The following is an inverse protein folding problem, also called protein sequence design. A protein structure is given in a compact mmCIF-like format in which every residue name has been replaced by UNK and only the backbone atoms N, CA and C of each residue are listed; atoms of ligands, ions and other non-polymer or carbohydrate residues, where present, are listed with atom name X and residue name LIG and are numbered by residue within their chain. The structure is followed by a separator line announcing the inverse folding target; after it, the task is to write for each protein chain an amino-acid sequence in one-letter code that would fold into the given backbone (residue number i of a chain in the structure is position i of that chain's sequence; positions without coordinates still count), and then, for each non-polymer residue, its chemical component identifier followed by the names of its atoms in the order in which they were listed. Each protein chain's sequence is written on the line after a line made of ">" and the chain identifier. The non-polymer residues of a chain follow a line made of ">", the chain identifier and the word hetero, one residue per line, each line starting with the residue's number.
data_IF_509014763379
#
_entry.id   IF_509014763379
#
_cell.length_a   1.000
_cell.length_b   1.000
_cell.length_c   1.000
_cell.angle_alpha   90.00
_cell.angle_beta   90.00
_cell.angle_gamma   90.00
#
_symmetry.space_group_name_H-M   'P 1'
#
loop_
_entity.id
_entity.type
_entity.pdbx_description
1 polymer ?
#
# COMPACT_ATOMS: atom_id res chain seq x y z
N UNK A 1 -4.31 40.52 -7.22
CA UNK A 1 -4.39 39.81 -8.83
C UNK A 1 -4.04 38.23 -9.19
N UNK A 2 -3.18 38.11 -9.04
CA UNK A 2 -2.16 36.68 -9.69
C UNK A 2 -2.91 35.66 -8.50
N UNK A 3 -3.01 35.67 -7.08
CA UNK A 3 -3.90 34.20 -6.56
C UNK A 3 -5.06 33.66 -6.90
N UNK A 4 -5.87 34.25 -7.37
CA UNK A 4 -7.18 33.70 -8.08
C UNK A 4 -6.81 33.25 -9.33
N UNK A 5 -5.83 33.65 -10.27
CA UNK A 5 -5.29 33.19 -11.46
C UNK A 5 -4.32 31.97 -11.34
N UNK A 6 -3.69 31.67 -10.28
CA UNK A 6 -3.34 30.07 -10.02
C UNK A 6 -3.81 29.32 -9.57
N UNK A 7 -5.23 29.73 -8.57
CA UNK A 7 -5.98 28.71 -8.21
C UNK A 7 -6.98 28.27 -9.07
N UNK A 8 -7.24 28.94 -10.35
CA UNK A 8 -7.58 28.46 -11.37
C UNK A 8 -6.57 27.79 -12.29
N UNK A 9 -5.94 27.81 -12.73
CA UNK A 9 -4.79 27.27 -13.47
C UNK A 9 -4.79 25.98 -13.03
N UNK A 10 -4.19 26.01 -11.23
CA UNK A 10 -3.95 24.85 -10.57
C UNK A 10 -5.45 23.88 -10.48
N UNK A 11 -6.55 23.86 -10.41
CA UNK A 11 -7.57 23.51 -10.85
C UNK A 11 -8.02 22.80 -12.11
N UNK A 12 -7.52 23.42 -13.39
CA UNK A 12 -7.55 23.24 -14.58
C UNK A 12 -6.55 21.73 -15.09
N UNK A 13 -5.52 22.08 -14.18
CA UNK A 13 -4.33 21.00 -14.18
C UNK A 13 -5.13 19.57 -13.82
N UNK A 14 -5.67 19.95 -12.28
CA UNK A 14 -6.34 18.48 -11.65
C UNK A 14 -7.68 18.24 -12.60
N UNK A 15 -8.01 19.09 -13.67
CA UNK A 15 -9.50 18.53 -13.84
C UNK A 15 -10.64 18.90 -13.14
N UNK A 16 -10.36 19.86 -11.79
CA UNK A 16 -11.57 20.35 -11.47
C UNK A 16 -12.02 21.54 -11.35
N UNK A 17 -12.11 21.84 -12.37
CA UNK A 17 -12.57 23.04 -13.30
C UNK A 17 -14.18 22.52 -14.17
N UNK A 18 -15.21 23.39 -14.15
CA UNK A 18 -16.40 22.95 -14.91
C UNK A 18 -16.00 23.50 -16.28
N UNK A 19 -16.48 22.78 -17.15
CA UNK A 19 -16.32 22.55 -18.62
C UNK A 19 -15.81 23.85 -19.41
N UNK A 20 -17.16 24.93 -18.97
CA UNK A 20 -17.51 25.98 -19.42
C UNK A 20 -16.33 27.21 -18.76
N UNK A 21 -15.63 26.81 -17.79
CA UNK A 21 -14.84 27.85 -17.03
C UNK A 21 -13.33 27.07 -17.69
N UNK A 22 -13.07 25.55 -18.02
CA UNK A 22 -12.06 25.34 -18.23
C UNK A 22 -12.36 26.15 -19.80
N UNK A 23 -13.03 25.85 -20.93
CA UNK A 23 -12.53 26.56 -22.07
C UNK A 23 -12.64 28.03 -21.92
N UNK A 24 -13.15 28.55 -21.11
CA UNK A 24 -12.83 30.42 -21.02
C UNK A 24 -11.57 30.34 -20.47
N UNK A 25 -10.95 29.67 -19.34
CA UNK A 25 -9.26 29.80 -19.17
C UNK A 25 -8.27 29.26 -19.82
N UNK A 26 -9.01 27.77 -20.84
CA UNK A 26 -7.66 27.77 -21.98
C UNK A 26 -7.43 28.59 -22.95
N UNK A 27 -8.52 29.52 -23.33
CA UNK A 27 -8.95 30.92 -24.34
C UNK A 27 -8.12 32.20 -23.74
N UNK A 28 -8.08 32.07 -22.67
CA UNK A 28 -7.50 32.73 -22.27
C UNK A 28 -5.69 32.61 -22.04
N UNK A 29 -5.37 31.61 -21.64
CA UNK A 29 -4.02 31.13 -21.85
C UNK A 29 -3.53 31.32 -23.42
N UNK A 30 -4.42 30.94 -24.24
CA UNK A 30 -3.96 31.32 -26.18
C UNK A 30 -3.69 32.47 -25.86
N UNK A 31 -4.62 33.64 -25.40
CA UNK A 31 -4.83 35.01 -25.82
C UNK A 31 -3.93 35.85 -24.91
N UNK A 32 -3.41 35.40 -23.61
CA UNK A 32 -2.84 36.68 -22.77
C UNK A 32 -1.66 35.71 -22.38
N UNK A 33 -0.57 35.84 -22.87
CA UNK A 33 0.89 35.80 -22.85
C UNK A 33 1.62 35.47 -21.87
N UNK A 34 1.04 36.40 -20.53
CA UNK A 34 1.65 35.87 -18.88
C UNK A 34 0.55 35.03 -18.51
N UNK A 35 -0.88 34.59 -18.65
CA UNK A 35 -1.26 33.73 -18.42
C UNK A 35 -0.40 32.27 -18.79
N UNK A 36 0.10 32.12 -19.92
CA UNK A 36 0.84 31.11 -20.58
C UNK A 36 2.02 30.75 -20.27
N UNK A 37 2.63 31.87 -19.55
CA UNK A 37 3.74 31.83 -18.63
C UNK A 37 3.75 31.04 -17.53
N UNK A 38 2.93 31.67 -17.20
CA UNK A 38 2.08 31.02 -15.38
C UNK A 38 1.63 29.88 -15.79
N UNK A 39 0.66 29.40 -16.96
CA UNK A 39 0.48 27.82 -16.98
C UNK A 39 1.86 27.16 -16.88
N UNK A 40 2.66 27.10 -17.75
CA UNK A 40 3.59 26.37 -18.25
C UNK A 40 4.63 26.38 -17.22
N UNK A 41 4.83 27.20 -16.33
CA UNK A 41 5.54 27.14 -14.71
C UNK A 41 4.91 26.54 -13.81
N UNK A 42 3.39 26.53 -13.85
CA UNK A 42 2.71 25.58 -12.96
C UNK A 42 3.20 24.10 -13.78
N UNK A 43 3.16 23.70 -14.68
CA UNK A 43 2.96 22.28 -15.40
C UNK A 43 4.28 22.37 -14.96
N UNK A 44 5.40 22.87 -15.21
CA UNK A 44 6.79 22.40 -15.08
C UNK A 44 7.61 21.94 -13.63
N UNK A 45 6.47 22.04 -12.40
CA UNK A 45 6.54 21.77 -11.12
C UNK A 45 7.03 20.42 -10.40
N UNK A 46 5.65 19.57 -11.11
CA UNK A 46 6.13 17.66 -11.03
C UNK A 46 7.28 17.76 -11.44
N UNK A 47 7.93 18.18 -12.70
CA UNK A 47 8.71 17.85 -13.01
C UNK A 47 10.41 18.51 -12.27
N UNK A 48 9.91 19.75 -11.92
CA UNK A 48 11.07 20.14 -11.19
C UNK A 48 10.80 19.76 -9.54
N UNK A 49 10.13 18.97 -9.14
CA UNK A 49 9.96 18.56 -7.43
C UNK A 49 10.79 16.93 -7.74
N UNK A 50 10.44 16.17 -9.09
CA UNK A 50 10.84 14.52 -9.42
C UNK A 50 12.52 14.81 -9.83
N UNK A 51 12.71 15.94 -10.06
CA UNK A 51 14.35 15.92 -10.24
C UNK A 51 15.09 16.88 -8.85
N UNK A 52 14.23 16.76 -8.05
CA UNK A 52 15.23 17.07 -6.56
C UNK A 52 15.71 15.77 -5.72
N UNK A 53 17.35 15.88 -5.73
CA UNK A 53 17.91 14.59 -5.25
C UNK A 53 17.42 14.33 -4.06
N UNK A 54 16.40 13.13 -4.47
CA UNK A 54 15.77 12.40 -3.63
C UNK A 54 16.26 12.18 -1.96
N UNK A 55 17.49 12.13 -1.91
CA UNK A 55 19.04 11.59 -1.14
C UNK A 55 19.76 12.33 -1.20
N UNK A 56 20.30 13.64 -0.56
CA UNK A 56 21.66 13.62 0.59
C UNK A 56 21.33 12.51 1.07
N UNK A 57 22.39 11.62 1.32
CA UNK A 57 22.65 10.88 2.37
C UNK A 57 22.37 10.88 3.89
N UNK A 58 21.59 10.45 5.07
CA UNK A 58 21.44 11.29 6.02
C UNK A 58 22.27 11.65 6.61
N UNK A 59 22.59 12.56 7.46
CA UNK A 59 24.00 13.01 7.85
C UNK A 59 24.31 12.36 8.27
N UNK A 60 25.56 11.99 8.56
CA UNK A 60 25.72 10.66 9.78
C UNK A 60 25.20 11.04 10.90
N UNK A 61 24.66 10.04 11.49
CA UNK A 61 24.42 10.29 12.81
C UNK A 61 25.69 10.49 14.10
N UNK A 62 26.14 11.82 13.94
CA UNK A 62 27.43 12.56 15.26
C UNK A 62 27.07 11.05 16.45
N UNK A 63 28.62 10.45 16.16
CA UNK A 63 28.24 8.99 17.14
C UNK A 63 28.80 9.91 18.64
N UNK A 64 28.86 11.20 18.48
CA UNK A 64 28.67 11.56 20.13
C UNK A 64 27.74 12.01 20.55
N UNK A 65 26.75 12.04 19.69
CA UNK A 65 25.38 12.12 20.21
C UNK A 65 24.53 10.40 21.21
N UNK A 66 25.29 9.70 19.87
CA UNK A 66 25.02 8.06 20.73
C UNK A 66 25.86 7.80 21.33
N UNK A 67 27.23 8.04 22.12
CA UNK A 67 27.94 7.89 22.97
C UNK A 67 28.18 8.60 24.39
N UNK A 68 26.83 9.53 24.48
CA UNK A 68 26.74 10.36 25.80
C UNK A 68 25.16 9.40 27.16
N UNK A 69 25.70 8.24 27.06
CA UNK A 69 25.07 7.40 28.22
C UNK A 69 26.11 7.16 29.34
N UNK A 70 26.51 8.58 30.10
CA UNK A 70 27.45 8.58 31.14
C UNK A 70 26.79 7.53 32.17
N UNK A 71 27.58 6.60 31.86
CA UNK A 71 27.71 5.54 33.50
C UNK A 71 29.36 6.67 34.42
N UNK A 72 29.26 7.92 35.12
CA UNK A 72 30.24 8.36 35.89
C UNK A 72 29.17 8.73 36.47
N UNK A 73 29.26 7.62 37.95
CA UNK A 73 28.78 8.27 39.00
C UNK A 73 29.57 9.33 40.01
N UNK A 74 28.74 10.44 40.10
CA UNK A 74 29.39 11.74 41.10
C UNK A 74 28.99 12.06 42.43
N UNK A 75 29.18 11.62 43.58
CA UNK A 75 28.84 11.29 44.47
C UNK A 75 28.74 12.60 45.44
N UNK A 76 27.85 13.59 44.47
CA UNK A 76 28.00 15.00 45.63
C UNK A 76 26.56 15.93 45.53
N UNK A 77 25.84 15.54 44.13
CA UNK A 77 24.66 16.32 43.59
C UNK A 77 23.24 16.40 43.75
N UNK A 78 23.05 15.35 44.66
CA UNK A 78 21.91 14.12 45.45
C UNK A 78 20.93 15.21 45.34
N UNK A 79 20.87 16.66 46.11
CA UNK A 79 19.85 17.32 46.47
C UNK A 79 19.77 18.90 45.41
N UNK A 80 20.40 18.56 44.34
CA UNK A 80 19.56 19.95 43.84
C UNK A 80 19.26 19.74 42.59
N UNK A 81 18.88 18.28 42.26
CA UNK A 81 18.25 17.73 40.86
C UNK A 81 17.14 17.30 40.95
N UNK A 82 16.76 16.45 42.72
CA UNK A 82 15.42 15.97 42.87
C UNK A 82 14.18 17.32 42.79
N UNK A 83 14.42 18.67 42.48
CA UNK A 83 13.16 19.28 42.16
C UNK A 83 13.23 19.88 40.67
N UNK A 84 14.16 19.91 39.77
CA UNK A 84 14.05 20.26 38.59
C UNK A 84 13.72 18.87 37.92
N UNK A 85 13.93 17.83 38.44
CA UNK A 85 13.05 16.68 37.90
C UNK A 85 11.74 16.44 37.80
N UNK A 86 11.29 16.52 39.04
CA UNK A 86 9.49 16.80 38.86
C UNK A 86 9.07 17.72 38.29
N UNK A 87 9.45 18.85 38.13
CA UNK A 87 8.94 20.11 36.79
C UNK A 87 8.98 19.88 35.80
N UNK A 88 10.18 19.27 35.00
CA UNK A 88 10.81 18.38 33.91
C UNK A 88 9.67 17.25 33.66
N UNK A 89 9.58 16.19 35.05
CA UNK A 89 8.59 15.26 34.52
C UNK A 89 7.20 15.56 34.16
N UNK A 90 6.73 16.72 34.92
CA UNK A 90 5.17 17.10 35.15
C UNK A 90 5.15 17.79 33.51
N UNK A 91 6.06 18.70 32.80
CA UNK A 91 5.49 19.06 31.58
C UNK A 91 6.58 18.24 30.65
N UNK A 92 7.07 17.03 31.19
CA UNK A 92 7.13 16.23 29.76
C UNK A 92 5.86 15.30 29.55
N UNK A 93 4.95 14.75 31.02
CA UNK A 93 3.72 14.35 30.50
C UNK A 93 2.76 15.24 30.40
N UNK A 94 2.68 16.56 30.69
CA UNK A 94 1.49 17.28 29.80
C UNK A 94 1.76 17.32 28.51
N UNK A 95 3.21 17.47 27.92
CA UNK A 95 3.30 17.38 26.34
C UNK A 95 3.23 16.28 25.46
N UNK A 96 2.93 14.46 26.12
CA UNK A 96 2.70 13.54 25.58
C UNK A 96 1.14 13.80 25.16
N UNK A 97 0.10 14.30 26.12
CA UNK A 97 -1.36 14.32 25.83
C UNK A 97 -1.59 15.18 24.99
N UNK A 98 -0.81 15.87 24.26
CA UNK A 98 -1.57 16.36 23.04
C UNK A 98 -1.51 16.12 21.50
N UNK A 99 -0.08 15.49 21.82
CA UNK A 99 -0.20 14.47 20.40
C UNK A 99 -1.14 13.81 19.57
N UNK A 100 -1.81 14.60 18.59
CA UNK A 100 -2.90 13.79 17.94
C UNK A 100 -2.29 12.34 17.21
N UNK A 101 -3.45 11.10 17.57
CA UNK A 101 -3.03 9.70 17.32
C UNK A 101 -3.28 9.78 15.90
N UNK A 102 -2.33 9.08 15.54
CA UNK A 102 -1.90 9.43 13.53
C UNK A 102 -3.20 8.21 13.30
N UNK A 103 -3.94 8.66 12.30
CA UNK A 103 -4.76 8.09 11.75
C UNK A 103 -4.58 6.99 10.52
N UNK A 104 -4.99 6.10 10.22
CA UNK A 104 -4.91 5.08 9.32
C UNK A 104 -5.59 4.77 8.25
N UNK A 105 -6.29 4.50 6.99
CA UNK A 105 -7.21 3.98 6.47
C UNK A 105 -7.01 2.90 6.18
N UNK A 106 -7.81 1.75 6.41
CA UNK A 106 -7.75 0.33 5.84
C UNK A 106 -8.90 -0.01 5.04
N UNK A 107 -8.66 -0.04 3.62
CA UNK A 107 -9.47 -0.02 2.07
C UNK A 107 -10.00 -1.93 2.28
N UNK A 108 -9.00 -2.18 2.13
CA UNK A 108 -9.16 -3.64 1.83
C UNK A 108 -7.64 -4.31 2.39
N UNK A 109 -7.48 -5.96 2.42
CA UNK A 109 -6.55 -6.46 2.73
C UNK A 109 -6.38 -6.76 4.29
N UNK A 110 -5.10 -7.48 4.59
CA UNK A 110 -4.73 -7.50 5.82
C UNK A 110 -3.58 -6.79 6.25
N UNK A 111 -3.23 -6.19 7.41
CA UNK A 111 -2.60 -5.19 7.82
C UNK A 111 -2.72 -5.42 9.64
N UNK A 112 -1.15 -5.54 9.83
CA UNK A 112 0.01 -5.68 10.98
C UNK A 112 -0.19 -3.69 11.42
N UNK A 113 -0.87 -3.71 12.40
CA UNK A 113 -0.68 -2.14 13.11
C UNK A 113 0.19 -1.75 14.58
N UNK A 114 1.14 -1.09 14.71
CA UNK A 114 1.94 -1.21 16.25
C UNK A 114 1.67 0.23 16.58
N UNK A 115 1.90 0.50 17.75
CA UNK A 115 1.44 1.59 19.08
C UNK A 115 0.45 1.94 19.17
N UNK A 116 0.53 3.28 19.27
CA UNK A 116 -0.66 4.15 19.48
C UNK A 116 -1.55 4.71 18.06
N UNK A 117 -1.90 4.04 17.95
CA UNK A 117 -3.15 4.61 16.13
C UNK A 117 -4.49 4.27 16.50
N UNK A 118 -4.74 5.44 15.47
CA UNK A 118 -6.55 5.24 14.92
C UNK A 118 -6.65 4.52 13.75
N UNK A 119 -7.02 3.52 13.20
CA UNK A 119 -7.29 2.66 11.88
C UNK A 119 -9.18 3.02 11.40
N UNK A 120 -9.00 3.41 10.64
CA UNK A 120 -10.60 3.71 9.83
C UNK A 120 -10.35 2.50 9.33
N UNK A 121 -11.25 1.39 9.25
CA UNK A 121 -11.46 0.25 8.35
C UNK A 121 -13.00 -0.40 8.09
N UNK A 122 -13.58 -0.18 6.67
CA UNK A 122 -15.18 0.07 6.45
C UNK A 122 -15.95 0.58 7.21
N UNK A 123 -15.85 1.81 7.19
CA UNK A 123 -16.65 3.16 7.87
C UNK A 123 -16.48 2.71 9.68
N UNK A 124 -15.85 1.64 10.24
CA UNK A 124 -15.85 2.02 11.86
C UNK A 124 -14.21 2.15 11.96
N UNK A 125 -14.26 2.83 13.45
CA UNK A 125 -13.00 3.74 13.74
C UNK A 125 -12.66 2.61 15.03
N UNK A 126 -11.28 2.27 15.08
CA UNK A 126 -10.42 1.65 15.63
C UNK A 126 -9.37 1.76 16.41
N UNK A 127 -9.15 2.31 17.50
CA UNK A 127 -8.01 2.88 18.28
C UNK A 127 -7.31 1.87 18.93
N UNK A 128 -6.02 1.51 18.84
CA UNK A 128 -5.28 1.03 18.94
C UNK A 128 -4.01 1.20 19.88
N UNK A 129 -3.82 0.65 20.85
CA UNK A 129 -2.56 0.71 21.76
C UNK A 129 -1.67 -0.13 21.98
N UNK A 130 -1.03 -0.63 21.00
CA UNK A 130 -0.31 -1.65 21.06
C UNK A 130 -0.05 -2.13 19.41
N UNK A 131 -0.01 -3.85 19.69
CA UNK A 131 0.00 -4.78 18.07
C UNK A 131 -1.45 -5.09 17.87
N UNK A 132 -1.94 -5.13 16.81
CA UNK A 132 -3.12 -5.31 16.48
C UNK A 132 -2.96 -5.59 14.75
N UNK A 133 -3.69 -7.26 14.49
CA UNK A 133 -3.91 -7.37 13.34
C UNK A 133 -5.33 -7.18 12.78
N UNK A 134 -5.38 -6.26 11.64
CA UNK A 134 -7.08 -5.88 10.66
C UNK A 134 -6.91 -6.04 10.09
N UNK A 135 -7.92 -7.19 9.39
CA UNK A 135 -8.18 -7.76 7.84
C UNK A 135 -9.46 -7.30 7.67
N UNK A 136 -9.38 -6.76 6.34
CA UNK A 136 -10.43 -5.96 5.64
C UNK A 136 -11.18 -7.02 4.34
N UNK A 137 -11.70 -7.87 4.40
CA UNK A 137 -12.27 -8.34 3.37
C UNK A 137 -13.19 -7.59 2.61
N UNK A 138 -13.35 -8.01 1.52
CA UNK A 138 -14.71 -7.28 0.62
C UNK A 138 -15.63 -8.26 0.78
N UNK A 139 -16.91 -7.96 0.65
CA UNK A 139 -17.94 -8.61 0.81
C UNK A 139 -18.21 -8.76 -1.11
N UNK A 140 -17.75 -10.23 -1.27
CA UNK A 140 -18.16 -10.77 -3.05
C UNK A 140 -16.92 -9.93 -4.06
N UNK A 141 -16.11 -10.70 -4.67
CA UNK A 141 -16.29 -10.05 -6.01
C UNK A 141 -16.73 -9.40 -7.07
N UNK A 142 -17.11 -8.18 -6.87
CA UNK A 142 -18.00 -7.32 -7.60
C UNK A 142 -17.97 -8.45 -8.93
N UNK A 143 -19.54 -8.57 -9.37
CA UNK A 143 -19.89 -9.24 -10.22
C UNK A 143 -19.40 -9.17 -11.39
N UNK A 144 -18.56 -9.55 -12.26
CA UNK A 144 -17.58 -8.92 -13.46
C UNK A 144 -18.67 -8.86 -14.21
N UNK A 145 -18.86 -7.34 -14.68
CA UNK A 145 -19.86 -6.62 -15.46
C UNK A 145 -19.83 -7.68 -17.14
N UNK A 146 -20.75 -8.81 -16.94
CA UNK A 146 -21.42 -9.25 -18.63
C UNK A 146 -21.65 -8.00 -19.36
N UNK A 147 -21.01 -7.39 -20.06
CA UNK A 147 -21.48 -6.36 -21.12
C UNK A 147 -22.39 -4.84 -21.13
N UNK A 148 -21.65 -4.42 -20.37
CA UNK A 148 -22.39 -3.33 -20.65
C UNK A 148 -21.01 -2.32 -21.27
N UNK A 149 -21.31 -2.03 -22.68
CA UNK A 149 -20.06 -1.22 -23.55
C UNK A 149 -20.44 0.46 -22.51
N UNK A 150 -19.64 0.69 -21.42
CA UNK A 150 -19.46 2.12 -20.74
C UNK A 150 -18.07 2.27 -21.21
N UNK A 151 -17.39 3.26 -22.19
CA UNK A 151 -16.54 3.75 -22.20
C UNK A 151 -16.21 4.64 -21.41
N UNK A 152 -16.48 4.06 -19.82
CA UNK A 152 -15.50 5.15 -19.03
C UNK A 152 -14.06 4.29 -18.51
N UNK A 153 -13.22 5.86 -18.18
CA UNK A 153 -11.79 4.96 -18.07
C UNK A 153 -11.89 4.37 -16.49
N UNK A 154 -11.25 3.14 -16.55
CA UNK A 154 -11.39 1.81 -15.63
C UNK A 154 -10.69 2.22 -14.21
N UNK A 155 -9.93 3.87 -14.14
CA UNK A 155 -9.40 4.48 -12.94
C UNK A 155 -10.11 4.96 -12.44
N UNK A 156 -11.44 5.64 -12.92
CA UNK A 156 -12.24 6.77 -12.64
C UNK A 156 -13.35 5.18 -12.39
N UNK A 157 -13.65 4.43 -12.64
CA UNK A 157 -14.75 3.67 -11.92
C UNK A 157 -13.85 2.80 -10.54
N UNK A 158 -12.64 2.71 -10.79
CA UNK A 158 -11.86 2.28 -9.81
C UNK A 158 -12.00 3.53 -8.28
N UNK A 159 -11.42 4.37 -8.93
CA UNK A 159 -11.40 5.53 -8.18
C UNK A 159 -13.14 6.02 -7.36
N UNK A 160 -14.43 5.47 -7.99
CA UNK A 160 -15.60 6.05 -7.59
C UNK A 160 -15.97 4.29 -6.89
N UNK A 161 -15.51 3.39 -7.21
CA UNK A 161 -15.41 2.17 -6.59
C UNK A 161 -14.96 2.33 -4.81
N UNK A 162 -13.81 2.93 -4.95
CA UNK A 162 -12.86 3.22 -3.58
C UNK A 162 -13.75 4.07 -2.30
N UNK A 163 -14.44 5.48 -3.65
CA UNK A 163 -15.18 5.90 -2.74
C UNK A 163 -16.40 5.56 -2.17
N UNK A 164 -17.46 4.25 -2.70
CA UNK A 164 -18.51 4.05 -2.44
C UNK A 164 -18.36 2.21 -1.66
N UNK A 165 -17.58 1.82 -2.21
CA UNK A 165 -17.41 0.26 -2.51
C UNK A 165 -16.67 -0.27 -0.88
N UNK A 166 -16.40 1.02 0.19
CA UNK A 166 -15.86 0.66 1.94
C UNK A 166 -17.42 0.12 1.76
N UNK A 167 -18.35 0.18 1.60
CA UNK A 167 -19.54 0.00 2.51
C UNK A 167 -20.00 -1.57 2.33
N UNK A 168 -19.30 -2.56 3.17
CA UNK A 168 -20.11 -3.56 3.38
C UNK A 168 -18.69 -4.74 3.34
N UNK A 169 -17.52 -4.30 3.69
CA UNK A 169 -16.39 -5.34 4.29
C UNK A 169 -16.38 -5.82 5.56
N UNK A 170 -16.31 -7.04 5.51
CA UNK A 170 -16.29 -8.08 6.97
C UNK A 170 -14.81 -7.75 7.75
N UNK A 171 -15.11 -7.15 8.61
CA UNK A 171 -13.50 -6.62 9.68
C UNK A 171 -13.30 -7.53 10.16
N UNK A 172 -12.08 -8.03 10.69
CA UNK A 172 -11.56 -8.85 11.39
C UNK A 172 -10.06 -8.02 12.47
N UNK A 173 -10.70 -7.97 13.76
CA UNK A 173 -9.27 -7.08 14.54
C UNK A 173 -9.15 -7.94 15.36
N UNK A 174 -7.52 -8.57 15.43
CA UNK A 174 -6.73 -9.47 16.31
C UNK A 174 -6.15 -8.47 17.13
N UNK A 175 -6.31 -8.56 18.45
CA UNK A 175 -4.94 -7.89 19.30
C UNK A 175 -4.06 -9.39 19.64
N UNK A 176 -3.02 -8.63 18.75
CA UNK A 176 -0.95 -9.42 19.29
C UNK A 176 -0.98 -9.05 20.80
N UNK A 177 -0.77 -7.35 20.73
CA UNK A 177 -0.39 -7.26 22.36
C UNK A 177 -1.16 -5.89 22.26
N UNK A 178 -1.24 -5.37 23.72
CA UNK A 178 -2.44 -4.16 24.38
C UNK A 178 -3.48 -4.44 24.24
N UNK A 179 -4.19 -3.02 23.63
CA UNK A 179 -5.60 -3.47 23.59
C UNK A 179 -6.24 -2.53 22.06
N UNK A 180 -7.40 -2.84 21.84
CA UNK A 180 -7.65 -2.33 21.02
C UNK A 180 -9.07 -1.73 20.84
N UNK A 181 -9.70 -0.09 20.53
CA UNK A 181 -10.94 -0.08 21.13
C UNK A 181 -11.48 0.15 19.82
N UNK A 182 -12.74 -0.54 19.95
CA UNK A 182 -13.32 -0.66 18.52
C UNK A 182 -14.95 0.07 18.65
N UNK A 183 -14.96 1.60 18.12
CA UNK A 183 -16.29 2.49 17.94
C UNK A 183 -17.45 1.41 17.30
N UNK A 184 -17.91 0.83 17.40
CA UNK A 184 -19.44 0.52 16.30
C UNK A 184 -20.97 0.58 17.53
N UNK A 185 -21.16 2.04 16.92
CA UNK A 185 -22.68 2.13 17.19
C UNK A 185 -22.64 2.98 18.69
N UNK A 186 -23.47 2.67 19.67
CA UNK A 186 -23.90 3.59 20.94
C UNK A 186 -22.55 3.18 21.85
N UNK A 187 -21.40 2.72 21.77
CA UNK A 187 -20.58 2.12 22.64
C UNK A 187 -19.22 1.76 22.04
N UNK A 188 -18.31 2.33 22.71
CA UNK A 188 -17.04 1.23 22.65
C UNK A 188 -16.99 0.28 22.97
N UNK A 189 -16.25 -0.79 22.09
CA UNK A 189 -16.04 -2.48 22.58
C UNK A 189 -14.62 -2.23 22.70
N UNK A 190 -14.14 -2.61 23.94
CA UNK A 190 -12.08 -3.16 23.72
C UNK A 190 -12.10 -4.10 23.86
N UNK A 191 -11.00 -4.80 23.34
CA UNK A 191 -10.13 -5.61 23.10
C UNK A 191 -8.89 -5.64 23.54
N UNK A 192 -8.62 -7.10 24.30
CA UNK A 192 -7.29 -7.18 24.20
C UNK A 192 -6.52 -8.20 23.91
N UNK A 193 -5.44 -8.22 24.34
CA UNK A 193 -4.02 -8.98 23.72
C UNK A 193 -4.73 -10.61 24.20
N UNK A 194 -4.57 -11.43 22.76
CA UNK A 194 -4.98 -12.82 22.91
C UNK A 194 -6.86 -12.56 21.79
N UNK A 195 -7.54 -11.77 21.73
CA UNK A 195 -8.87 -11.67 21.76
C UNK A 195 -9.29 -11.41 20.04
N UNK A 196 -9.87 -11.95 19.49
CA UNK A 196 -10.04 -11.50 18.03
C UNK A 196 -11.50 -11.19 17.89
N UNK A 197 -11.74 -10.60 17.32
CA UNK A 197 -13.59 -10.00 17.02
C UNK A 197 -13.70 -9.87 15.02
N UNK A 198 -14.52 -10.21 15.00
CA UNK A 198 -15.18 -10.20 13.70
C UNK A 198 -16.20 -9.33 13.49
N UNK A 199 -16.20 -8.27 12.84
CA UNK A 199 -17.29 -7.21 12.97
C UNK A 199 -18.56 -7.54 11.74
N UNK A 200 -19.43 -8.05 11.50
CA UNK A 200 -20.41 -7.99 10.70
C UNK A 200 -19.61 -6.54 9.96
N UNK A 201 -20.13 -6.77 8.46
CA UNK A 201 -19.83 -5.76 7.07
C UNK A 201 -20.72 -4.64 8.06
N UNK A 202 -20.15 -3.81 8.52
CA UNK A 202 -20.57 -2.67 7.89
C UNK A 202 -21.65 -2.14 7.04
N UNK A 203 -22.75 -2.15 7.74
CA UNK A 203 -24.23 -2.05 7.02
C UNK A 203 -23.75 -0.94 6.93
N UNK A 204 -23.92 -0.93 4.88
CA UNK A 204 -23.43 0.59 4.20
C UNK A 204 -24.27 1.30 4.37
N UNK A 205 -23.27 2.76 5.52
CA UNK A 205 -23.86 3.44 6.33
C UNK A 205 -25.31 3.90 5.75
N UNK A 206 -26.15 3.59 6.81
CA UNK A 206 -27.33 3.64 5.88
C UNK A 206 -27.82 5.22 5.24
N UNK A 207 -27.45 5.09 3.73
CA UNK A 207 -26.96 6.31 3.02
C UNK A 207 -27.67 7.34 3.57
N UNK A 208 -26.44 7.73 4.71
CA UNK A 208 -26.87 9.12 5.30
C UNK A 208 -27.89 9.85 5.39
N UNK A 209 -28.83 9.10 6.30
CA UNK A 209 -29.83 9.65 6.42
C UNK A 209 -29.85 11.16 6.14
N UNK A 210 -30.62 11.75 5.02
CA UNK A 210 -30.55 13.15 4.63
C UNK A 210 -31.13 14.03 5.80
N UNK A 211 -30.07 15.09 6.11
CA UNK A 211 -30.13 15.67 7.42
C UNK A 211 -31.66 15.91 7.80
N UNK A 212 -32.74 15.57 8.28
CA UNK A 212 -34.38 15.06 8.98
C UNK A 212 -34.20 16.94 8.86
N UNK A 213 -34.82 17.40 7.98
CA UNK A 213 -35.11 18.99 7.94
C UNK A 213 -35.88 18.76 9.05
N UNK A 214 -35.60 19.61 10.21
CA UNK A 214 -36.76 19.88 11.32
C UNK A 214 -37.41 20.41 10.89
N UNK A 215 -38.89 20.69 11.08
CA UNK A 215 -39.95 20.84 10.19
C UNK A 215 -40.05 22.39 10.55
N UNK A 216 -39.62 23.26 11.58
CA UNK A 216 -39.96 24.69 11.98
C UNK A 216 -38.42 25.30 11.64
N UNK A 217 -37.18 24.54 11.30
CA UNK A 217 -35.98 25.35 10.68
C UNK A 217 -36.53 26.15 9.45
N UNK A 218 -36.45 27.64 9.34
CA UNK A 218 -36.47 28.90 7.92
C UNK A 218 -35.60 28.26 7.07
N UNK A 219 -36.36 28.43 5.83
CA UNK A 219 -35.68 27.73 4.64
C UNK A 219 -34.37 28.24 5.02
N UNK A 220 -33.92 29.58 4.60
CA UNK A 220 -32.63 30.40 4.41
C UNK A 220 -31.15 29.65 5.31
N UNK A 221 -32.10 29.41 6.80
CA UNK A 221 -30.72 28.66 7.66
C UNK A 221 -30.54 26.92 7.23
N UNK A 222 -31.57 26.31 6.36
CA UNK A 222 -31.00 25.00 6.05
C UNK A 222 -30.49 25.23 4.98
N UNK A 223 -31.11 25.82 3.49
CA UNK A 223 -29.52 26.59 2.89
C UNK A 223 -28.46 26.77 3.10
N UNK A 224 -28.36 27.46 4.16
CA UNK A 224 -26.86 27.81 4.33
C UNK A 224 -25.94 26.82 5.21
N UNK A 225 -27.00 25.96 6.06
CA UNK A 225 -26.27 24.91 6.29
C UNK A 225 -25.81 23.86 5.16
N UNK A 226 -27.08 23.48 4.62
CA UNK A 226 -26.30 22.45 3.44
C UNK A 226 -25.00 23.12 2.41
N UNK A 227 -25.06 24.30 1.96
CA UNK A 227 -24.15 25.13 1.17
C UNK A 227 -22.85 24.87 2.35
N UNK A 228 -22.36 24.78 3.62
CA UNK A 228 -21.54 25.17 4.72
C UNK A 228 -21.12 23.63 4.46
N UNK A 229 -22.13 22.49 4.30
CA UNK A 229 -22.00 21.00 4.69
C UNK A 229 -21.77 20.81 3.31
N UNK A 230 -21.93 21.06 2.11
CA UNK A 230 -21.44 20.69 0.88
C UNK A 230 -19.40 21.37 0.31
N UNK A 231 -19.83 22.80 0.98
CA UNK A 231 -18.07 23.38 1.12
C UNK A 231 -16.97 21.97 1.82
N UNK A 232 -18.02 22.06 2.95
CA UNK A 232 -16.63 20.99 3.91
C UNK A 232 -16.54 19.38 4.01
N UNK A 233 -17.64 19.17 3.08
CA UNK A 233 -17.27 17.88 2.35
C UNK A 233 -16.36 17.57 0.98
N UNK A 234 -16.27 18.73 -0.17
CA UNK A 234 -15.77 18.96 -0.93
C UNK A 234 -13.98 18.93 -0.17
N UNK A 235 -14.31 19.85 0.67
CA UNK A 235 -13.07 19.89 1.10
C UNK A 235 -11.79 18.55 2.03
N UNK A 236 -12.96 17.94 2.21
CA UNK A 236 -12.75 16.72 2.68
C UNK A 236 -12.13 15.86 1.85
N UNK A 237 -13.15 15.30 0.66
CA UNK A 237 -12.73 14.63 -0.85
C UNK A 237 -11.38 15.50 -1.44
N UNK A 238 -11.28 16.76 -1.19
CA UNK A 238 -9.84 17.35 -1.52
C UNK A 238 -8.83 16.66 -1.24
N UNK A 239 -8.98 16.49 0.40
CA UNK A 239 -7.55 16.78 1.21
C UNK A 239 -7.78 14.42 1.01
N UNK A 240 -8.53 14.20 0.62
CA UNK A 240 -7.97 12.54 0.92
C UNK A 240 -8.12 12.10 -0.58
N UNK A 241 -8.24 12.92 -1.80
CA UNK A 241 -8.12 12.92 -3.42
C UNK A 241 -6.16 12.96 -3.10
N UNK A 242 -5.91 14.18 -2.10
CA UNK A 242 -4.61 14.60 -1.91
C UNK A 242 -3.34 13.30 -1.73
N UNK A 243 -4.13 13.13 -0.21
CA UNK A 243 -3.54 12.03 0.63
C UNK A 243 -3.40 10.52 -0.59
N UNK A 244 -4.23 10.16 -0.96
CA UNK A 244 -4.60 8.97 -1.94
C UNK A 244 -3.29 9.33 -2.94
N UNK A 245 -3.48 10.68 -3.60
CA UNK A 245 -2.28 10.85 -4.82
C UNK A 245 -0.70 10.92 -4.48
N UNK A 246 -0.51 11.44 -2.65
CA UNK A 246 1.04 11.05 -2.11
C UNK A 246 1.00 9.89 -2.22
N UNK A 247 0.15 8.82 -1.35
CA UNK A 247 0.68 8.03 -0.72
C UNK A 247 0.79 6.53 -2.22
N UNK A 248 -0.28 6.55 -3.40
CA UNK A 248 0.07 5.94 -4.59
C UNK A 248 1.72 6.92 -4.96
N UNK A 249 1.99 7.95 -5.00
CA UNK A 249 3.37 7.95 -5.64
C UNK A 249 4.08 7.90 -4.96
N UNK A 250 4.17 8.19 -3.57
CA UNK A 250 5.00 6.84 -2.67
C UNK A 250 5.09 5.63 -2.83
N UNK A 251 4.04 4.40 -3.15
CA UNK A 251 4.32 3.15 -3.34
C UNK A 251 4.86 3.27 -4.98
N UNK A 252 4.45 3.82 -5.85
CA UNK A 252 4.64 3.81 -7.25
C UNK A 252 6.18 3.98 -7.32
N UNK A 253 6.74 5.20 -6.26
CA UNK A 253 8.67 5.40 -6.17
C UNK A 253 8.87 4.42 -5.40
N UNK A 254 8.51 3.72 -4.43
CA UNK A 254 9.08 2.25 -3.76
C UNK A 254 9.14 1.02 -4.47
N UNK A 255 7.76 0.69 -5.17
CA UNK A 255 7.54 -0.30 -5.49
C UNK A 255 7.89 -0.32 -6.90
N UNK A 256 7.27 0.49 -8.29
CA UNK A 256 7.69 1.14 -9.68
C UNK A 256 5.93 1.12 -10.18
N UNK A 257 5.84 1.42 -11.33
CA UNK A 257 4.65 1.19 -12.03
C UNK A 257 4.84 -0.10 -12.30
N UNK A 258 3.74 -0.70 -12.45
CA UNK A 258 2.90 -1.78 -13.26
C UNK A 258 3.73 -1.63 -14.39
N UNK A 259 3.94 -2.50 -14.73
CA UNK A 259 4.44 -3.05 -16.77
C UNK A 259 3.36 -3.77 -17.69
N UNK A 260 2.57 -2.96 -18.49
CA UNK A 260 2.26 -3.46 -19.72
C UNK A 260 2.82 -4.63 -20.52
N UNK A 261 2.17 -5.49 -21.03
CA UNK A 261 2.61 -6.24 -21.76
C UNK A 261 3.23 -5.40 -23.14
N UNK A 262 4.20 -5.54 -23.53
CA UNK A 262 4.58 -4.73 -24.89
C UNK A 262 3.42 -5.43 -25.93
N UNK A 263 3.58 -4.51 -26.88
CA UNK A 263 2.75 -5.42 -27.92
C UNK A 263 3.03 -6.47 -29.21
N UNK A 264 4.55 -6.11 -29.01
CA UNK A 264 5.05 -7.38 -29.84
C UNK A 264 6.43 -7.43 -28.58
N UNK A 265 6.29 -8.72 -27.83
CA UNK A 265 7.49 -9.04 -26.81
C UNK A 265 8.22 -10.00 -27.52
N UNK A 266 9.53 -9.63 -27.18
CA UNK A 266 10.50 -10.57 -27.40
C UNK A 266 10.36 -11.58 -27.76
N UNK A 267 10.82 -12.61 -28.61
CA UNK A 267 10.44 -14.17 -29.04
C UNK A 267 11.00 -15.11 -27.91
N UNK A 268 9.88 -15.41 -27.07
CA UNK A 268 10.40 -16.52 -26.03
C UNK A 268 10.11 -15.76 -24.35
N UNK A 269 9.47 -14.59 -24.80
CA UNK A 269 8.85 -13.64 -23.34
C UNK A 269 7.60 -13.41 -23.45
N UNK A 270 6.90 -14.12 -24.40
CA UNK A 270 5.23 -14.21 -24.20
C UNK A 270 5.47 -15.14 -23.25
N UNK A 271 3.92 -14.84 -22.53
CA UNK A 271 3.39 -15.89 -21.36
C UNK A 271 3.38 -17.51 -21.92
N UNK A 272 2.87 -18.22 -23.11
CA UNK A 272 2.86 -19.01 -23.75
C UNK A 272 4.04 -19.59 -23.85
N UNK A 273 5.04 -18.89 -24.54
CA UNK A 273 6.62 -19.16 -24.01
C UNK A 273 7.39 -19.28 -23.31
N UNK A 274 6.76 -18.88 -22.00
CA UNK A 274 7.35 -18.81 -20.95
C UNK A 274 6.87 -20.00 -20.16
N UNK A 275 5.17 -20.26 -20.42
CA UNK A 275 4.71 -21.58 -20.07
C UNK A 275 4.96 -22.84 -20.56
N UNK A 276 5.74 -22.93 -21.66
CA UNK A 276 5.88 -23.54 -22.39
C UNK A 276 7.21 -24.10 -22.08
N UNK A 277 8.20 -23.18 -21.75
CA UNK A 277 9.55 -23.59 -20.74
C UNK A 277 9.71 -24.10 -19.30
N UNK A 278 8.91 -23.44 -18.76
CA UNK A 278 8.57 -23.71 -17.18
C UNK A 278 8.05 -25.42 -17.24
N UNK A 279 6.86 -25.97 -18.40
CA UNK A 279 6.25 -27.06 -18.52
C UNK A 279 7.70 -28.26 -18.73
N UNK A 280 8.26 -27.75 -19.81
CA UNK A 280 9.86 -28.73 -19.69
C UNK A 280 10.78 -28.68 -18.80
N UNK A 281 10.78 -27.52 -18.46
CA UNK A 281 11.42 -27.35 -17.28
C UNK A 281 11.22 -28.58 -15.86
N UNK A 282 9.72 -28.61 -15.39
CA UNK A 282 9.44 -29.47 -14.86
C UNK A 282 9.40 -30.99 -15.05
N UNK A 283 9.23 -30.85 -16.52
CA UNK A 283 9.39 -32.57 -16.91
C UNK A 283 10.73 -32.80 -16.97
N UNK A 284 11.71 -32.56 -17.08
CA UNK A 284 12.82 -32.79 -17.29
C UNK A 284 13.60 -32.44 -15.59
N UNK A 285 13.40 -32.09 -14.68
CA UNK A 285 13.38 -31.72 -13.52
C UNK A 285 12.69 -31.84 -12.51
N UNK A 286 11.87 -32.40 -12.91
CA UNK A 286 9.93 -32.58 -11.71
C UNK A 286 10.87 -33.42 -10.28
N UNK A 287 11.62 -34.18 -10.57
CA UNK A 287 12.41 -34.93 -9.27
C UNK A 287 13.29 -33.89 -8.11
N UNK A 288 13.59 -33.09 -8.41
CA UNK A 288 14.16 -31.56 -7.47
C UNK A 288 13.14 -30.22 -7.89
N UNK A 289 12.04 -30.05 -8.61
CA UNK A 289 11.53 -28.63 -8.74
C UNK A 289 10.31 -29.27 -9.02
N UNK A 290 9.30 -28.29 -7.85
CA UNK A 290 7.94 -28.43 -8.22
C UNK A 290 7.46 -26.87 -8.72
N UNK A 291 6.69 -26.56 -9.60
CA UNK A 291 6.50 -25.14 -9.88
C UNK A 291 4.96 -24.94 -8.42
N UNK A 292 5.53 -24.39 -7.91
CA UNK A 292 4.39 -22.53 -7.07
C UNK A 292 3.45 -22.20 -7.64
N UNK A 293 3.85 -21.34 -8.62
CA UNK A 293 3.07 -20.59 -9.44
C UNK A 293 4.18 -19.97 -10.61
N UNK A 294 3.02 -19.42 -11.80
CA UNK A 294 3.61 -18.49 -12.67
C UNK A 294 2.88 -17.18 -13.18
N UNK A 295 3.13 -16.38 -12.83
CA UNK A 295 2.72 -15.00 -12.96
C UNK A 295 3.28 -13.97 -13.84
N UNK A 296 2.15 -14.38 -15.09
CA UNK A 296 1.94 -13.09 -16.04
C UNK A 296 1.21 -12.40 -16.38
N UNK A 297 0.92 -11.54 -15.21
CA UNK A 297 -0.14 -10.76 -15.35
C UNK A 297 0.77 -9.47 -15.71
N UNK A 298 1.60 -8.77 -15.28
CA UNK A 298 2.68 -8.17 -16.01
C UNK A 298 3.86 -8.90 -16.21
N UNK A 299 4.23 -8.00 -17.03
CA UNK A 299 5.65 -8.36 -17.64
C UNK A 299 7.39 -7.92 -16.97
N UNK A 300 8.23 -8.56 -17.11
CA UNK A 300 8.17 -9.83 -17.31
C UNK A 300 7.57 -11.24 -16.48
N UNK A 301 7.41 -12.23 -16.90
CA UNK A 301 6.62 -13.47 -15.99
C UNK A 301 7.38 -13.55 -14.86
N UNK A 302 7.05 -13.63 -13.68
CA UNK A 302 7.44 -14.60 -12.64
C UNK A 302 7.19 -16.04 -12.59
N UNK A 303 8.02 -16.93 -12.20
CA UNK A 303 7.66 -18.21 -12.26
C UNK A 303 8.43 -18.61 -10.93
N UNK A 304 7.87 -19.06 -9.79
CA UNK A 304 8.34 -19.65 -8.57
C UNK A 304 7.91 -20.93 -8.37
N UNK A 305 9.27 -21.46 -8.10
CA UNK A 305 9.68 -23.02 -7.24
C UNK A 305 9.39 -23.02 -5.55
N UNK A 306 9.29 -24.51 -5.88
CA UNK A 306 9.42 -24.79 -4.07
C UNK A 306 10.39 -26.34 -4.32
N UNK A 307 11.15 -26.39 -3.09
CA UNK A 307 11.59 -27.63 -3.04
C UNK A 307 10.57 -28.67 -2.63
N UNK A 308 10.66 -30.10 -3.67
CA UNK A 308 10.35 -31.37 -3.93
C UNK A 308 10.71 -31.66 -2.14
N UNK A 309 9.25 -32.67 -1.83
CA UNK A 309 9.15 -32.86 -0.09
C UNK A 309 10.67 -33.75 -0.03
N UNK A 310 11.32 -33.52 1.27
CA UNK A 310 12.85 -34.28 1.54
C UNK A 310 13.74 -33.86 1.13
N UNK A 311 13.72 -32.51 0.10
CA UNK A 311 15.34 -31.93 -0.13
C UNK A 311 15.87 -30.75 1.09
N UNK A 312 16.48 -30.50 1.65
CA UNK A 312 16.83 -29.15 2.18
C UNK A 312 17.57 -28.37 1.60
N UNK A 313 16.99 -27.47 2.11
CA UNK A 313 16.69 -26.11 1.10
C UNK A 313 18.03 -25.37 1.33
N UNK A 314 19.24 -25.64 1.69
CA UNK A 314 20.77 -24.89 1.81
C UNK A 314 21.60 -26.06 0.45
N UNK A 315 21.18 -27.04 0.12
CA UNK A 315 21.38 -27.79 -1.30
C UNK A 315 20.41 -27.55 -2.14
N UNK A 316 19.35 -27.15 -1.86
CA UNK A 316 18.50 -27.19 -2.88
C UNK A 316 19.02 -25.71 -4.25
N UNK A 317 19.74 -25.13 -3.91
CA UNK A 317 20.12 -23.62 -4.96
C UNK A 317 20.90 -24.17 -5.44
N UNK A 318 22.01 -24.91 -4.86
CA UNK A 318 23.14 -25.38 -6.04
C UNK A 318 22.41 -26.80 -7.08
N UNK A 319 21.43 -27.38 -6.54
CA UNK A 319 20.69 -28.82 -7.27
C UNK A 319 20.17 -28.20 -8.79
N UNK A 320 19.41 -26.89 -8.20
CA UNK A 320 18.46 -26.51 -8.98
C UNK A 320 19.07 -25.30 -10.48
N UNK A 321 20.56 -24.62 -9.71
CA UNK A 321 20.97 -23.67 -10.58
C UNK A 321 21.48 -24.22 -12.19
N UNK A 322 21.78 -25.25 -12.67
CA UNK A 322 22.08 -26.26 -13.96
C UNK A 322 20.56 -25.67 -14.50
N UNK A 323 19.42 -26.03 -14.21
CA UNK A 323 18.11 -26.46 -14.43
C UNK A 323 17.38 -24.84 -15.10
N UNK A 324 18.03 -23.96 -13.84
CA UNK A 324 17.64 -22.44 -14.12
C UNK A 324 17.87 -21.63 -15.50
N UNK A 325 19.31 -22.57 -15.39
CA UNK A 325 20.26 -22.20 -16.96
C UNK A 325 19.58 -22.42 -17.91
N UNK A 326 19.40 -23.73 -18.28
CA UNK A 326 18.75 -23.87 -18.89
C UNK A 326 17.67 -23.26 -19.38
N UNK A 327 16.22 -22.77 -18.63
CA UNK A 327 15.70 -22.11 -18.41
C UNK A 327 15.25 -20.69 -19.34
N UNK A 328 17.08 -20.11 -19.25
CA UNK A 328 17.89 -19.11 -19.80
C UNK A 328 18.34 -19.55 -21.35
N UNK A 329 18.73 -20.73 -21.18
CA UNK A 329 19.52 -21.32 -22.78
C UNK A 329 18.79 -21.05 -24.32
N UNK A 330 19.11 -20.33 -25.06
CA UNK A 330 18.68 -19.75 -25.95
C UNK A 330 18.10 -18.80 -26.98
N UNK A 331 17.89 -17.84 -25.13
CA UNK A 331 17.80 -16.62 -25.10
C UNK A 331 18.81 -15.73 -24.85
N UNK A 332 18.84 -14.46 -25.24
CA UNK A 332 20.00 -13.58 -25.10
C UNK A 332 19.20 -12.95 -23.86
N UNK A 333 19.39 -13.77 -22.55
CA UNK A 333 18.22 -13.05 -21.60
C UNK A 333 18.85 -13.24 -20.39
N UNK A 334 18.87 -12.55 -19.20
CA UNK A 334 19.62 -12.40 -18.15
C UNK A 334 18.63 -13.01 -17.15
N UNK A 335 19.28 -14.06 -16.55
CA UNK A 335 18.13 -14.68 -15.26
C UNK A 335 18.49 -13.98 -13.68
N UNK A 336 17.35 -13.62 -13.58
CA UNK A 336 17.29 -13.30 -11.79
C UNK A 336 16.65 -14.42 -11.21
N UNK A 337 17.66 -14.30 -9.89
CA UNK A 337 17.04 -15.89 -9.01
C UNK A 337 17.11 -14.45 -7.61
N UNK A 338 15.44 -14.97 -7.06
CA UNK A 338 15.17 -14.37 -5.66
C UNK A 338 15.06 -16.04 -4.89
N UNK A 339 15.63 -15.76 -3.57
CA UNK A 339 15.64 -16.97 -2.63
C UNK A 339 14.96 -16.45 -1.27
N UNK A 340 13.64 -17.07 -1.08
CA UNK A 340 13.30 -16.65 0.01
C UNK A 340 12.82 -17.82 1.09
N UNK A 341 13.12 -17.82 2.22
CA UNK A 341 12.95 -18.73 3.86
C UNK A 341 11.76 -18.39 4.35
N UNK A 342 10.77 -18.94 4.80
CA UNK A 342 10.02 -18.77 5.63
C UNK A 342 10.17 -19.56 6.58
N UNK A 343 9.97 -19.37 8.00
CA UNK A 343 9.96 -20.27 9.47
C UNK A 343 8.97 -20.07 10.26
N UNK A 344 8.08 -20.42 10.64
CA UNK A 344 7.44 -20.37 12.19
C UNK A 344 7.28 -21.98 12.40
N UNK A 345 7.62 -21.36 13.76
CA UNK A 345 7.74 -23.21 14.71
C UNK A 345 8.71 -23.45 14.02
N UNK A 346 8.75 -25.38 14.10
CA UNK A 346 9.60 -26.28 13.70
C UNK A 346 9.21 -26.41 12.22
N UNK A 347 8.05 -25.39 11.53
CA UNK A 347 7.96 -25.68 10.25
C UNK A 347 8.92 -24.73 8.91
N UNK A 348 9.43 -25.28 7.92
CA UNK A 348 10.12 -24.38 7.10
C UNK A 348 9.76 -24.73 5.77
N UNK A 349 9.46 -23.02 4.69
CA UNK A 349 9.03 -23.74 3.15
C UNK A 349 10.29 -22.67 2.90
N UNK A 350 10.16 -22.98 1.47
CA UNK A 350 11.11 -22.20 0.97
C UNK A 350 11.26 -22.38 -0.36
N UNK A 351 11.33 -20.92 -1.13
CA UNK A 351 10.45 -20.80 -2.23
C UNK A 351 11.84 -19.81 -3.22
N UNK A 352 11.33 -20.22 -4.37
CA UNK A 352 12.56 -19.54 -5.11
C UNK A 352 12.14 -18.94 -6.78
N UNK A 353 11.94 -17.48 -6.57
CA UNK A 353 11.94 -16.74 -7.83
C UNK A 353 12.45 -16.92 -9.08
N UNK A 354 12.12 -16.89 -10.29
CA UNK A 354 13.27 -17.08 -11.38
C UNK A 354 12.19 -16.07 -12.02
N UNK A 355 13.15 -15.09 -12.79
CA UNK A 355 12.77 -13.72 -13.58
C UNK A 355 13.12 -14.26 -14.62
N UNK A 356 13.35 -14.25 -16.22
CA UNK A 356 13.97 -14.20 -17.44
C UNK A 356 13.82 -12.61 -17.53
N UNK A 357 15.32 -11.81 -17.35
CA UNK A 357 15.28 -9.99 -18.06
C UNK A 357 15.65 -10.48 -19.38
N UNK A 358 14.19 -9.81 -20.11
CA UNK A 358 15.06 -9.62 -21.44
C UNK A 358 15.37 -8.98 -21.83
N UNK A 359 16.89 -8.92 -23.02
CA UNK A 359 17.71 -7.99 -23.67
C UNK A 359 16.95 -6.63 -23.89
N UNK A 360 18.11 -5.55 -23.29
CA UNK A 360 17.82 -4.27 -23.37
C UNK A 360 16.86 -3.64 -22.04
N UNK A 361 16.44 -4.50 -21.39
CA UNK A 361 15.72 -3.88 -19.89
C UNK A 361 16.66 -3.31 -18.92
N UNK A 362 18.05 -3.52 -19.41
CA UNK A 362 18.78 -2.40 -17.97
C UNK A 362 19.08 -3.67 -16.71
N UNK A 363 20.45 -3.20 -16.25
CA UNK A 363 20.51 -3.86 -14.79
C UNK A 363 19.22 -3.61 -13.97
N UNK A 364 19.32 -4.46 -13.13
CA UNK A 364 17.99 -4.46 -12.05
C UNK A 364 17.83 -3.52 -11.09
N UNK A 365 18.49 -2.08 -11.36
CA UNK A 365 18.54 -0.74 -11.21
C UNK A 365 17.59 -0.12 -12.04
N UNK A 366 17.05 -0.13 -13.10
CA UNK A 366 16.03 0.14 -13.79
C UNK A 366 14.40 -0.14 -13.06
N UNK A 367 13.54 0.86 -13.46
CA UNK A 367 11.88 0.56 -13.14
C UNK A 367 11.22 -0.33 -12.86
N UNK A 368 11.59 -1.45 -14.19
CA UNK A 368 11.07 -2.85 -14.09
C UNK A 368 12.03 -3.77 -13.47
N UNK A 369 12.89 -3.54 -13.24
CA UNK A 369 13.92 -4.60 -12.28
C UNK A 369 13.43 -4.26 -10.87
N UNK A 370 13.17 -3.06 -10.26
CA UNK A 370 12.25 -2.42 -8.98
C UNK A 370 11.11 -3.23 -8.94
N UNK A 371 10.28 -2.93 -9.87
CA UNK A 371 8.98 -3.58 -9.91
C UNK A 371 8.84 -5.52 -10.40
N UNK A 372 9.39 -5.16 -10.59
CA UNK A 372 9.93 -7.07 -10.97
C UNK A 372 10.17 -7.76 -9.92
N UNK A 373 11.14 -7.40 -8.99
CA UNK A 373 11.62 -7.90 -7.79
C UNK A 373 10.52 -7.38 -6.90
N UNK A 374 9.86 -6.34 -6.51
CA UNK A 374 9.06 -5.99 -5.42
C UNK A 374 7.59 -7.06 -5.77
N UNK A 375 7.00 -7.50 -6.90
CA UNK A 375 6.34 -8.36 -7.58
C UNK A 375 6.20 -9.83 -6.84
N UNK A 376 8.11 -10.48 -7.08
CA UNK A 376 8.39 -11.59 -6.83
C UNK A 376 8.36 -11.60 -4.96
N UNK A 377 9.16 -10.60 -4.31
CA UNK A 377 9.11 -10.91 -3.11
C UNK A 377 7.84 -10.88 -2.34
N UNK A 378 6.60 -10.15 -2.93
CA UNK A 378 4.89 -9.96 -2.43
C UNK A 378 4.84 -11.78 -2.80
N UNK A 379 5.01 -12.32 -4.04
CA UNK A 379 4.64 -13.23 -4.58
C UNK A 379 4.69 -14.53 -3.45
N UNK A 380 6.16 -14.79 -3.27
CA UNK A 380 6.75 -15.76 -2.55
C UNK A 380 6.39 -15.59 -1.30
N UNK A 381 6.15 -13.94 -0.28
CA UNK A 381 5.61 -13.66 0.71
C UNK A 381 4.28 -14.59 0.84
N UNK A 382 3.12 -14.66 -0.05
CA UNK A 382 1.90 -14.70 0.23
C UNK A 382 2.38 -16.60 -0.13
N UNK A 383 2.87 -16.84 -0.88
CA UNK A 383 3.02 -18.57 -1.73
C UNK A 383 3.32 -19.09 -0.02
N UNK A 384 4.87 -18.34 0.45
CA UNK A 384 5.57 -19.03 1.76
C UNK A 384 4.40 -18.92 3.19
N UNK A 385 3.81 -17.44 3.42
CA UNK A 385 2.83 -18.02 4.15
C UNK A 385 1.57 -18.85 3.84
N UNK A 386 1.14 -19.34 2.97
CA UNK A 386 -0.10 -20.41 2.69
C UNK A 386 0.68 -21.52 2.58
N UNK A 387 1.85 -22.01 2.22
CA UNK A 387 2.68 -23.33 2.68
C UNK A 387 2.87 -23.75 3.84
N UNK A 388 3.62 -22.81 4.77
CA UNK A 388 3.59 -22.47 5.98
C UNK A 388 2.04 -22.64 6.85
N UNK A 389 0.95 -22.15 6.58
CA UNK A 389 -0.36 -22.65 7.58
C UNK A 389 -0.85 -24.06 6.72
N UNK A 390 -0.47 -24.09 5.39
CA UNK A 390 -0.99 -25.61 4.96
C UNK A 390 -0.01 -26.88 5.90
N UNK A 391 1.41 -26.93 5.73
CA UNK A 391 1.91 -27.57 6.71
C UNK A 391 1.26 -27.85 8.13
N UNK A 392 1.08 -26.91 8.40
CA UNK A 392 0.37 -26.46 10.57
C UNK A 392 -0.97 -27.57 10.05
N UNK A 393 -1.99 -27.26 8.96
CA UNK A 393 -3.35 -27.78 8.93
C UNK A 393 -2.90 -29.54 8.57
N UNK A 394 -1.78 -29.95 7.99
CA UNK A 394 -1.52 -30.85 7.77
C UNK A 394 -0.89 -31.71 8.91
N UNK A 395 -0.02 -31.16 10.14
CA UNK A 395 0.27 -31.44 10.93
C UNK A 395 -0.92 -31.61 12.15
N UNK A 396 -1.96 -30.71 11.94
CA UNK A 396 -3.06 -30.89 12.50
C UNK A 396 -4.08 -32.38 12.51
N UNK A 397 -3.90 -32.74 11.61
CA UNK A 397 -4.57 -34.23 10.67
C UNK A 397 -5.80 -33.45 10.05
N UNK A 398 -5.56 -31.96 9.86
CA UNK A 398 -6.80 -31.57 8.77
C UNK A 398 -6.66 -31.96 7.07
N UNK A 399 -7.37 -32.72 6.59
CA UNK A 399 -6.94 -33.51 5.74
C UNK A 399 -7.23 -31.31 4.71
N UNK A 400 -6.12 -31.39 3.61
CA UNK A 400 -6.34 -30.49 2.66
C UNK A 400 -7.59 -29.89 1.86
#
# INVERSE_FOLDING_TARGET
>A
MNRELYESLSRLLSGDLPEAEADALQQRIEAEPGVAEAWERIGALPGELAALPLRSPPPELDARLLGARSTRGWPGQRRLIGALVVAGALALVGSMALRPIPTVALVAGDQIVDGHVEVVSGGLRIEVDGLARITTEPLDPLPRGGGMDTEEDPMKAALSALGGAISGAAITVAVLQGTATIHEGPGPTTLVAGEVRQLPPARAATATTLPQIEPDEPPEQTIARLRGQVGQLQEQLRTAKFSSAVASGQLEAHVGTPQEWPDDPPEGFTPEAMRARVDRLIEEHGDKLALAELDCSEYPCITVFEPPPGIETDDWHDLVRPALESMGAGLDAGLSVYASKFQRDEDEASLMGVVLVPPGAGDLSSELGARTKYRSDTLMEELGTAALEQSEARARGEAP
#
